data_IF_139944993609
#
_entry.id   IF_139944993609
#
_cell.length_a   1.000
_cell.length_b   1.000
_cell.length_c   1.000
_cell.angle_alpha   90.00
_cell.angle_beta   90.00
_cell.angle_gamma   90.00
#
_symmetry.space_group_name_H-M   'P 1'
#
loop_
_entity.id
_entity.type
_entity.pdbx_description
1 polymer ?
#
# COMPACT_ATOMS: atom_id res chain seq x y z
N UNK A 1 -14.17 -18.59 -10.03
CA UNK A 1 -13.71 -17.74 -10.88
C UNK A 1 -12.55 -17.62 -11.21
N UNK A 2 -11.52 -18.49 -12.26
CA UNK A 2 -9.95 -18.24 -12.14
C UNK A 2 -9.24 -16.77 -12.50
N UNK A 3 -8.37 -16.52 -11.66
CA UNK A 3 -7.87 -15.01 -11.97
C UNK A 3 -6.88 -15.37 -13.92
N UNK A 4 -7.69 -14.99 -14.34
CA UNK A 4 -6.53 -15.27 -16.06
C UNK A 4 -5.29 -14.15 -15.75
N UNK A 5 -4.15 -14.67 -15.53
CA UNK A 5 -2.91 -14.34 -16.03
C UNK A 5 -2.89 -13.45 -17.17
N UNK A 6 -3.02 -11.95 -16.87
CA UNK A 6 -2.47 -11.35 -18.64
C UNK A 6 -1.21 -12.10 -19.23
N UNK A 7 -1.73 -12.51 -20.02
CA UNK A 7 -0.38 -12.83 -21.13
C UNK A 7 0.35 -12.19 -21.78
N UNK A 8 0.48 -10.87 -21.58
CA UNK A 8 1.26 -9.71 -22.66
C UNK A 8 1.34 -8.65 -22.15
N UNK A 9 1.60 -8.87 -20.13
CA UNK A 9 2.60 -7.39 -20.41
C UNK A 9 3.94 -7.66 -20.69
N UNK A 10 4.34 -6.19 -21.02
CA UNK A 10 5.72 -5.76 -21.62
C UNK A 10 7.09 -5.61 -20.17
N UNK A 11 7.49 -6.28 -19.74
CA UNK A 11 8.92 -6.29 -18.66
C UNK A 11 8.94 -4.47 -18.74
N UNK A 12 8.41 -3.27 -18.33
CA UNK A 12 8.70 -2.38 -18.16
C UNK A 12 9.50 -1.77 -16.85
N UNK A 13 11.37 -2.45 -16.82
CA UNK A 13 12.05 -2.33 -15.83
C UNK A 13 12.36 -0.67 -16.43
N UNK A 14 13.15 -0.36 -15.22
CA UNK A 14 13.75 1.03 -14.70
C UNK A 14 14.89 0.93 -14.32
N UNK A 15 15.91 1.06 -14.25
CA UNK A 15 16.85 0.51 -13.48
C UNK A 15 17.03 -0.59 -13.14
N UNK A 16 16.74 -1.14 -11.86
CA UNK A 16 16.65 -2.77 -11.36
C UNK A 16 15.59 -3.31 -11.62
N UNK A 17 14.43 -2.09 -11.11
CA UNK A 17 13.22 -2.19 -11.03
C UNK A 17 12.46 -3.03 -11.77
N UNK A 18 11.47 -4.38 -11.65
CA UNK A 18 10.95 -4.52 -12.27
C UNK A 18 9.43 -4.40 -12.14
N UNK A 19 8.71 -3.49 -12.60
CA UNK A 19 7.02 -3.29 -12.67
C UNK A 19 6.47 -4.05 -13.00
N UNK A 20 5.06 -4.85 -12.13
CA UNK A 20 4.06 -5.55 -12.68
C UNK A 20 3.31 -4.76 -14.08
N UNK A 21 3.02 -3.42 -13.90
CA UNK A 21 2.67 -2.77 -14.92
C UNK A 21 2.76 -1.42 -15.57
N UNK A 22 2.36 -1.39 -16.77
CA UNK A 22 2.98 0.34 -17.15
C UNK A 22 2.46 1.04 -16.81
N UNK A 23 1.35 1.09 -15.73
CA UNK A 23 0.47 2.46 -15.03
C UNK A 23 1.50 2.87 -13.98
N UNK A 24 2.16 1.20 -13.32
CA UNK A 24 3.16 1.64 -11.95
C UNK A 24 4.59 2.30 -12.19
N UNK A 25 5.20 2.08 -13.42
CA UNK A 25 6.65 1.92 -14.22
C UNK A 25 6.47 3.84 -14.37
N UNK A 26 5.27 4.43 -15.29
CA UNK A 26 4.88 5.67 -15.81
C UNK A 26 4.76 5.84 -14.36
N UNK A 27 3.73 5.85 -13.39
CA UNK A 27 4.06 6.33 -11.80
C UNK A 27 5.04 6.71 -10.92
N UNK A 28 6.01 5.57 -11.01
CA UNK A 28 7.33 5.71 -10.54
C UNK A 28 7.96 6.95 -11.40
N UNK A 29 8.14 6.94 -12.49
CA UNK A 29 8.81 7.90 -13.11
C UNK A 29 8.08 9.16 -13.41
N UNK A 30 7.18 9.27 -12.93
CA UNK A 30 6.40 10.62 -13.05
C UNK A 30 7.02 11.09 -11.44
N UNK A 31 6.84 10.35 -10.34
CA UNK A 31 7.02 10.86 -9.04
C UNK A 31 8.91 11.06 -9.60
N UNK A 32 9.58 10.14 -9.35
CA UNK A 32 11.18 10.83 -10.06
C UNK A 32 10.92 11.85 -10.65
N UNK A 33 10.38 12.23 -11.60
CA UNK A 33 10.39 13.53 -12.55
C UNK A 33 10.44 15.12 -11.63
N UNK A 34 9.25 14.80 -10.42
CA UNK A 34 8.98 15.53 -9.90
C UNK A 34 9.68 15.48 -8.18
N UNK A 35 10.74 15.35 -8.00
CA UNK A 35 11.85 15.32 -6.99
C UNK A 35 11.55 14.22 -5.99
N UNK A 36 10.53 13.46 -6.15
CA UNK A 36 10.15 12.34 -4.74
C UNK A 36 11.01 11.09 -5.29
N UNK A 37 11.34 10.45 -4.13
CA UNK A 37 11.83 9.27 -3.84
C UNK A 37 11.12 7.64 -3.56
N UNK A 38 10.16 7.39 -4.55
CA UNK A 38 9.62 6.50 -4.16
C UNK A 38 9.66 5.05 -4.14
N UNK A 39 9.55 4.26 -3.11
CA UNK A 39 9.86 3.01 -3.13
C UNK A 39 8.99 2.12 -3.41
N UNK A 40 9.18 1.07 -4.83
CA UNK A 40 8.51 0.30 -4.97
C UNK A 40 7.75 -1.18 -4.14
N UNK A 41 7.46 -1.16 -3.45
CA UNK A 41 6.67 -2.72 -3.22
C UNK A 41 7.34 -2.99 -1.73
N UNK A 42 8.41 -2.08 -0.95
CA UNK A 42 9.35 -2.33 -0.31
C UNK A 42 8.68 -2.78 1.14
N UNK A 43 7.34 -1.75 1.49
CA UNK A 43 6.71 -1.18 2.46
C UNK A 43 5.68 -2.64 2.86
N UNK A 44 5.85 -3.34 3.99
CA UNK A 44 4.80 -4.40 3.97
C UNK A 44 3.99 -4.00 5.82
N UNK A 45 2.85 -3.67 5.84
CA UNK A 45 2.09 -3.70 7.07
C UNK A 45 1.31 -4.91 7.19
N UNK A 46 1.70 -5.43 8.70
CA UNK A 46 1.17 -5.87 9.23
C UNK A 46 -0.59 -6.16 9.55
N UNK A 47 -1.67 -5.84 8.85
CA UNK A 47 -2.68 -5.89 9.29
C UNK A 47 -3.55 -6.68 10.11
N UNK A 48 -3.16 -7.79 10.03
CA UNK A 48 -4.18 -8.57 10.88
C UNK A 48 -2.88 -9.79 11.65
N UNK A 49 -2.56 -9.79 12.96
CA UNK A 49 -1.43 -10.12 13.55
C UNK A 49 -2.39 -12.02 13.36
N UNK A 50 -1.01 -12.68 12.92
CA UNK A 50 -1.45 -14.11 13.00
C UNK A 50 -1.44 -14.72 14.67
N UNK A 51 -2.49 -15.80 14.33
CA UNK A 51 -2.53 -16.23 16.53
C UNK A 51 -2.23 -17.55 16.05
N UNK A 52 -2.37 -18.32 17.39
CA UNK A 52 -2.24 -19.46 17.46
C UNK A 52 -3.68 -19.93 17.75
N UNK A 53 -4.51 -20.60 16.97
CA UNK A 53 -6.05 -21.33 17.55
C UNK A 53 -6.11 -22.23 18.74
N UNK A 54 -7.21 -21.87 19.62
CA UNK A 54 -7.26 -22.77 20.71
C UNK A 54 -8.72 -23.17 20.85
N UNK A 55 -9.71 -22.72 19.49
CA UNK A 55 -10.46 -23.72 19.24
C UNK A 55 -10.41 -25.08 18.37
N UNK A 56 -11.30 -26.20 18.64
CA UNK A 56 -10.53 -27.39 17.63
C UNK A 56 -11.04 -27.57 16.33
N UNK A 57 -10.06 -27.40 15.33
CA UNK A 57 -10.87 -27.44 14.35
C UNK A 57 -10.51 -29.01 13.31
N UNK A 58 -11.46 -29.25 12.70
CA UNK A 58 -11.04 -30.72 12.34
C UNK A 58 -11.56 -30.39 10.62
N UNK A 59 -9.94 -30.85 10.22
CA UNK A 59 -10.03 -31.00 8.55
C UNK A 59 -9.29 -32.07 8.14
N UNK A 60 -9.54 -32.48 6.42
CA UNK A 60 -8.77 -33.38 5.91
C UNK A 60 -7.24 -33.27 5.49
N UNK A 61 -6.67 -34.35 5.88
CA UNK A 61 -5.37 -34.32 5.54
C UNK A 61 -5.23 -34.66 3.82
N UNK A 62 -3.97 -34.69 2.97
CA UNK A 62 -3.63 -34.88 1.29
C UNK A 62 -3.93 -36.22 1.46
N UNK A 63 -4.32 -37.09 2.23
CA UNK A 63 -4.54 -38.88 2.45
C UNK A 63 -6.05 -39.38 2.95
N UNK A 64 -7.13 -37.82 2.80
CA UNK A 64 -8.34 -37.68 3.16
C UNK A 64 -9.17 -38.18 4.73
N UNK A 65 -7.65 -38.10 5.41
CA UNK A 65 -7.84 -38.76 7.09
C UNK A 65 -8.44 -36.86 7.81
N UNK A 66 -9.43 -37.60 8.56
CA UNK A 66 -9.95 -36.72 9.41
C UNK A 66 -8.71 -35.85 10.54
N UNK A 67 -8.39 -34.91 10.88
CA UNK A 67 -7.38 -34.57 11.28
C UNK A 67 -7.70 -33.09 12.51
N UNK A 68 -7.38 -33.49 13.71
CA UNK A 68 -7.30 -31.93 14.07
C UNK A 68 -6.35 -30.73 13.77
N UNK A 69 -6.58 -30.01 13.29
CA UNK A 69 -5.49 -28.80 13.05
C UNK A 69 -5.73 -27.17 13.75
N UNK A 70 -4.86 -27.73 14.75
CA UNK A 70 -4.19 -26.20 15.73
C UNK A 70 -3.50 -25.37 15.06
N UNK A 71 -2.78 -25.21 13.75
CA UNK A 71 -1.54 -24.61 13.34
C UNK A 71 -1.47 -23.06 13.02
N UNK A 72 -0.56 -22.71 13.61
CA UNK A 72 -0.80 -21.30 13.74
C UNK A 72 -1.18 -21.01 12.49
N UNK A 73 -2.20 -19.69 12.69
CA UNK A 73 -2.81 -18.48 11.43
C UNK A 73 -1.63 -17.47 11.27
N UNK A 74 -1.25 -17.50 9.49
CA UNK A 74 0.03 -16.17 9.63
C UNK A 74 -0.75 -15.17 9.52
N UNK A 75 0.28 -14.03 9.65
CA UNK A 75 -0.16 -12.84 10.00
C UNK A 75 -0.99 -12.61 8.30
N UNK A 76 -2.11 -11.55 8.61
CA UNK A 76 -2.62 -10.83 6.88
C UNK A 76 -1.60 -9.51 7.08
N UNK A 77 -1.11 -9.69 5.56
CA UNK A 77 -0.52 -8.49 5.08
C UNK A 77 -1.02 -7.72 4.10
N UNK A 78 -0.28 -6.07 4.00
CA UNK A 78 -0.82 -5.19 2.37
C UNK A 78 0.55 -4.87 2.52
N UNK A 79 0.67 -4.95 1.25
CA UNK A 79 2.20 -3.94 0.64
C UNK A 79 2.02 -3.02 -0.26
N UNK A 80 1.89 -1.67 -0.14
CA UNK A 80 1.17 -1.07 -1.10
C UNK A 80 2.51 -0.85 -2.39
N UNK A 81 1.66 -0.36 -3.31
CA UNK A 81 2.82 -0.30 -4.59
C UNK A 81 3.75 0.65 -3.91
N UNK A 82 3.56 1.62 -4.19
CA UNK A 82 4.88 3.03 -3.48
C UNK A 82 4.25 3.34 -2.00
N UNK A 83 5.70 3.10 -1.12
CA UNK A 83 5.67 3.93 -0.56
C UNK A 83 6.84 5.49 -0.91
N UNK A 84 6.81 6.44 0.12
CA UNK A 84 7.46 7.85 0.15
C UNK A 84 7.49 8.42 1.55
N UNK A 85 8.41 9.22 1.69
CA UNK A 85 8.16 10.12 2.86
C UNK A 85 8.54 11.53 1.88
N UNK A 86 7.85 12.36 2.76
CA UNK A 86 8.08 14.09 2.23
C UNK A 86 7.41 14.87 2.88
N UNK A 87 8.97 15.46 3.47
CA UNK A 87 8.71 16.86 4.14
C UNK A 87 7.86 16.45 5.56
N UNK A 88 8.14 15.62 6.49
CA UNK A 88 7.16 14.81 7.61
C UNK A 88 5.77 13.86 7.07
N UNK A 89 5.29 14.02 5.76
CA UNK A 89 4.42 13.18 5.46
C UNK A 89 4.93 11.58 5.31
N UNK A 90 3.68 10.65 4.97
CA UNK A 90 4.14 9.66 4.99
C UNK A 90 3.02 8.91 3.62
N UNK A 91 3.64 8.97 2.51
CA UNK A 91 2.84 8.76 1.15
C UNK A 91 2.50 7.50 0.71
N UNK A 92 1.61 7.01 0.38
CA UNK A 92 1.13 5.96 0.41
C UNK A 92 0.53 5.72 -1.11
N UNK A 93 0.95 5.01 -2.21
CA UNK A 93 0.10 4.97 -3.69
C UNK A 93 0.06 3.51 -3.91
N UNK A 94 -1.29 3.45 -4.39
CA UNK A 94 -1.68 2.09 -5.18
C UNK A 94 -2.00 2.74 -6.52
N UNK A 95 -1.95 2.01 -7.34
CA UNK A 95 -1.89 2.12 -8.74
C UNK A 95 -3.30 1.21 -9.28
N UNK A 96 -4.01 1.54 -9.75
CA UNK A 96 -5.23 1.25 -10.26
C UNK A 96 -5.40 0.75 -11.93
N UNK A 97 -4.72 -0.23 -12.36
CA UNK A 97 -5.48 -0.97 -13.47
C UNK A 97 -6.23 -2.23 -13.84
N UNK A 98 -6.21 -2.90 -13.09
CA UNK A 98 -7.47 -3.94 -13.04
C UNK A 98 -7.97 -4.27 -11.35
N UNK A 99 -9.28 -4.46 -11.67
CA UNK A 99 -10.09 -4.35 -10.37
C UNK A 99 -10.27 -5.78 -9.80
N UNK A 100 -9.57 -6.32 -9.02
CA UNK A 100 -9.56 -7.58 -7.85
C UNK A 100 -10.58 -7.47 -7.13
N UNK A 101 -11.58 -8.90 -6.86
CA UNK A 101 -12.66 -9.05 -5.95
C UNK A 101 -12.21 -8.84 -4.53
N UNK A 102 -10.85 -9.27 -3.81
CA UNK A 102 -10.43 -9.27 -2.88
C UNK A 102 -9.60 -7.90 -2.77
N UNK A 103 -9.24 -7.22 -3.54
CA UNK A 103 -8.70 -5.70 -3.01
C UNK A 103 -9.67 -4.95 -2.60
N UNK A 104 -11.24 -4.51 -1.96
CA UNK A 104 -11.92 -3.71 -2.01
C UNK A 104 -11.65 -3.84 -0.27
N UNK A 105 -11.88 -5.45 0.61
CA UNK A 105 -11.98 -5.96 1.82
C UNK A 105 -10.56 -5.33 2.41
N UNK A 106 -9.42 -5.98 1.84
CA UNK A 106 -8.06 -6.25 1.97
C UNK A 106 -7.81 -4.63 2.52
N UNK A 107 -8.08 -3.58 1.28
CA UNK A 107 -7.67 -1.80 1.37
C UNK A 107 -8.73 -1.40 2.65
N UNK A 108 -9.67 -2.01 2.82
CA UNK A 108 -10.91 -1.09 4.16
C UNK A 108 -9.73 -2.14 5.17
N UNK A 109 -9.41 -2.74 5.70
CA UNK A 109 -8.83 -3.49 6.38
C UNK A 109 -7.04 -2.34 6.78
N UNK A 110 -6.76 -2.18 5.76
CA UNK A 110 -5.30 -1.37 5.30
C UNK A 110 -5.68 -0.42 6.10
N UNK A 111 -6.99 0.87 5.21
CA UNK A 111 -7.02 1.66 5.53
C UNK A 111 -7.80 1.66 7.17
N UNK A 112 -8.88 0.95 7.70
CA UNK A 112 -8.37 0.91 9.28
C UNK A 112 -7.45 0.90 10.04
N UNK A 113 -6.28 -0.09 9.99
CA UNK A 113 -4.97 -0.14 10.65
C UNK A 113 -4.14 0.96 10.59
N UNK A 114 -4.45 1.95 9.71
CA UNK A 114 -3.61 3.46 9.29
C UNK A 114 -4.42 4.14 10.23
N UNK A 115 -6.10 4.07 10.10
CA UNK A 115 -6.77 4.66 10.89
C UNK A 115 -6.22 4.72 12.70
N UNK A 116 -5.42 3.48 13.06
CA UNK A 116 -5.57 3.56 14.70
C UNK A 116 -4.14 3.76 14.86
N UNK A 117 -3.16 4.25 13.91
CA UNK A 117 -1.57 4.13 13.97
C UNK A 117 -1.60 6.01 15.22
N UNK A 118 -0.13 6.00 15.92
CA UNK A 118 -0.74 7.38 16.95
C UNK A 118 -0.53 8.17 15.68
N UNK A 119 0.56 8.24 14.66
CA UNK A 119 0.55 9.36 13.51
C UNK A 119 0.04 9.07 12.42
N UNK A 120 -1.40 8.65 12.88
CA UNK A 120 -2.00 8.64 11.11
C UNK A 120 -2.43 9.96 10.40
N UNK A 121 -2.11 11.02 11.18
CA UNK A 121 -2.12 12.60 10.60
C UNK A 121 -1.28 12.90 9.98
N UNK A 122 0.05 11.88 9.69
CA UNK A 122 1.13 12.04 8.71
C UNK A 122 0.65 11.27 7.52
N UNK A 123 -0.25 11.03 7.12
CA UNK A 123 0.26 9.99 5.83
C UNK A 123 -1.37 10.17 5.16
N UNK A 124 -0.40 10.20 3.54
CA UNK A 124 -1.68 10.46 3.06
C UNK A 124 -1.57 8.88 2.04
N UNK A 125 -2.86 8.67 1.31
CA UNK A 125 -3.18 7.88 0.91
C UNK A 125 -3.83 7.78 -0.60
N UNK A 126 -3.18 7.24 -2.06
CA UNK A 126 -3.89 7.74 -3.04
C UNK A 126 -3.78 6.58 -3.84
N UNK A 127 -5.07 6.53 -4.35
CA UNK A 127 -5.72 4.94 -5.83
C UNK A 127 -5.37 6.37 -6.82
N UNK A 128 -4.26 5.62 -7.80
CA UNK A 128 -4.18 6.27 -8.69
C UNK A 128 -4.35 5.70 -10.17
N UNK A 129 -5.39 5.89 -10.98
CA UNK A 129 -5.81 5.71 -12.15
C UNK A 129 -5.53 5.71 -13.32
N UNK A 130 -5.00 7.22 -13.58
CA UNK A 130 -3.84 7.80 -14.45
C UNK A 130 -3.01 8.81 -14.19
N UNK A 131 -2.52 9.08 -15.46
CA UNK A 131 -0.98 10.19 -15.48
C UNK A 131 -1.92 11.17 -15.10
N UNK A 132 -2.87 12.18 -15.26
CA UNK A 132 -3.42 13.22 -15.00
C UNK A 132 -3.94 13.24 -13.31
N UNK A 133 -4.58 12.12 -12.80
CA UNK A 133 -4.73 12.08 -11.49
C UNK A 133 -3.86 11.89 -10.52
N UNK A 134 -2.83 11.41 -10.93
CA UNK A 134 -1.04 11.32 -10.27
C UNK A 134 -0.18 12.67 -10.00
N UNK A 135 -0.65 13.39 -11.58
CA UNK A 135 0.46 14.79 -10.86
C UNK A 135 -0.81 16.13 -10.17
N UNK A 136 -2.20 15.75 -10.06
CA UNK A 136 -3.30 15.99 -8.84
C UNK A 136 -2.63 15.83 -7.60
N UNK A 137 -2.18 14.56 -7.10
CA UNK A 137 -2.08 14.26 -6.34
C UNK A 137 -0.48 14.52 -5.82
N UNK A 138 0.34 15.21 -6.99
CA UNK A 138 1.84 15.60 -6.05
C UNK A 138 1.09 16.89 -5.59
N UNK A 139 0.38 17.94 -6.60
CA UNK A 139 0.04 19.28 -6.00
C UNK A 139 -0.65 18.92 -4.67
N UNK A 140 -1.14 17.75 -4.32
CA UNK A 140 -2.09 18.00 -3.08
C UNK A 140 -0.13 17.44 -1.96
N UNK A 141 -0.27 16.78 -2.42
CA UNK A 141 1.44 16.29 -1.03
C UNK A 141 2.13 17.63 -1.23
N UNK A 142 2.03 18.80 -2.18
CA UNK A 142 3.33 19.44 -2.16
C UNK A 142 2.29 20.31 -1.13
N UNK A 143 1.31 20.94 -1.44
CA UNK A 143 -0.07 21.76 -0.37
C UNK A 143 -0.10 21.42 0.94
N UNK A 144 0.09 20.17 1.23
CA UNK A 144 -0.24 19.36 2.63
C UNK A 144 0.76 19.51 3.60
N UNK A 145 2.35 19.46 2.85
CA UNK A 145 3.43 19.86 3.29
C UNK A 145 3.78 21.25 3.49
N UNK A 146 3.73 22.08 2.58
CA UNK A 146 3.46 23.40 3.19
C UNK A 146 2.50 24.02 4.39
N UNK A 147 1.04 23.45 4.09
CA UNK A 147 0.36 23.42 5.60
C UNK A 147 0.86 23.03 6.80
N UNK A 148 1.71 22.03 6.70
CA UNK A 148 2.25 21.32 8.11
C UNK A 148 3.34 22.28 8.19
N UNK A 149 4.35 22.71 7.46
CA UNK A 149 5.06 23.32 7.76
C UNK A 149 5.02 24.78 8.48
N UNK A 150 3.70 25.34 8.02
CA UNK A 150 3.46 26.18 8.57
C UNK A 150 2.74 26.22 9.89
N UNK A 151 2.02 24.92 10.63
CA UNK A 151 1.51 24.53 11.40
C UNK A 151 1.96 24.79 12.59
N UNK A 152 3.48 24.31 11.97
CA UNK A 152 4.82 23.91 13.07
C UNK A 152 6.09 25.01 13.56
N UNK A 153 6.06 25.88 12.13
CA UNK A 153 5.76 27.49 12.62
C UNK A 153 5.33 28.59 13.81
N UNK A 154 3.99 28.38 13.15
CA UNK A 154 2.82 28.77 13.89
C UNK A 154 3.36 28.34 15.46
N UNK A 155 3.09 27.04 15.97
CA UNK A 155 3.49 26.51 17.34
C UNK A 155 4.82 27.24 18.11
N UNK A 156 5.91 27.75 17.15
CA UNK A 156 6.66 27.72 17.61
C UNK A 156 7.29 29.18 17.91
N UNK A 157 6.09 30.40 17.28
CA UNK A 157 6.50 31.68 17.65
C UNK A 157 5.34 32.14 18.68
N UNK A 158 4.93 31.42 18.88
CA UNK A 158 3.74 31.75 20.36
C UNK A 158 4.19 31.74 21.92
N UNK A 159 5.13 30.72 21.70
CA UNK A 159 6.26 30.80 22.63
C UNK A 159 7.15 31.89 23.32
#
# INVERSE_FOLDING_TARGET
MENRRIRNATPEEYGNIKFKSKIEAMAYKTLLQHGFEPEYETHTYTIWEGFRPTVPFYTRNKAKATILNLKKLINITYTPDFYMEYQGLKIIIEVKGQVNDVFPYKFKLFRWHIENLPDKENYLIFEVFTKKQLLEFIQIIKDEANRKNEEIVGQFTRE
#
